data_IF_939563052737
#
_entry.id   IF_939563052737
#
_cell.length_a   1.000
_cell.length_b   1.000
_cell.length_c   1.000
_cell.angle_alpha   90.00
_cell.angle_beta   90.00
_cell.angle_gamma   90.00
#
_symmetry.space_group_name_H-M   'P 1'
#
loop_
_entity.id
_entity.type
_entity.pdbx_description
1 polymer ?
#
# COMPACT_ATOMS: atom_id res chain seq x y z
N UNK A 1 8.89 -16.68 -2.01
CA UNK A 1 7.87 -16.71 -1.41
C UNK A 1 7.43 -15.46 -0.56
N UNK A 2 6.65 -14.57 -0.62
CA UNK A 2 6.49 -13.57 0.43
C UNK A 2 5.58 -13.88 1.70
N UNK A 3 5.70 -13.52 2.86
CA UNK A 3 4.36 -13.87 3.86
C UNK A 3 2.78 -13.76 3.38
N UNK A 4 2.94 -13.85 2.31
CA UNK A 4 1.57 -14.10 1.55
C UNK A 4 0.75 -15.30 1.53
N UNK A 5 2.11 -16.24 1.32
CA UNK A 5 2.45 -17.86 0.96
C UNK A 5 2.08 -18.87 2.32
N UNK A 6 2.74 -17.96 3.65
CA UNK A 6 2.76 -18.40 4.71
C UNK A 6 1.35 -18.90 5.78
N UNK A 7 1.51 -20.13 6.46
CA UNK A 7 0.27 -19.93 7.55
C UNK A 7 0.84 -19.02 8.15
N UNK A 8 -0.37 -18.54 9.21
CA UNK A 8 0.17 -17.80 9.98
C UNK A 8 -1.15 -18.63 11.18
N UNK A 9 -0.24 -18.74 12.94
CA UNK A 9 -1.16 -18.72 13.83
C UNK A 9 -2.25 -17.84 14.12
N UNK A 10 -3.31 -18.05 14.75
CA UNK A 10 -4.35 -16.68 14.73
C UNK A 10 -5.22 -16.52 16.39
N UNK A 11 -4.99 -15.72 16.97
CA UNK A 11 -6.07 -14.98 18.23
C UNK A 11 -6.98 -14.33 17.94
N UNK A 12 -8.07 -14.58 18.24
CA UNK A 12 -9.20 -14.10 18.27
C UNK A 12 -9.42 -12.88 19.23
N UNK A 13 -9.46 -11.54 19.32
CA UNK A 13 -9.79 -10.69 20.17
C UNK A 13 -10.91 -9.86 20.01
N UNK A 14 -11.83 -9.51 21.36
CA UNK A 14 -12.66 -8.90 21.55
C UNK A 14 -13.04 -7.66 19.94
N UNK A 15 -12.42 -7.48 19.82
CA UNK A 15 -12.21 -6.18 19.01
C UNK A 15 -11.90 -6.52 16.99
N UNK A 16 -11.25 -7.56 17.34
CA UNK A 16 -10.46 -7.94 16.10
C UNK A 16 -9.73 -9.37 16.07
N UNK A 17 -8.40 -9.58 14.99
CA UNK A 17 -7.65 -10.94 14.88
C UNK A 17 -6.20 -10.26 14.85
N UNK A 18 -5.42 -11.72 16.04
CA UNK A 18 -3.96 -11.16 15.62
C UNK A 18 -3.68 -12.47 14.91
N UNK A 19 -2.62 -12.26 13.91
CA UNK A 19 -1.82 -12.66 13.51
C UNK A 19 -0.64 -12.87 13.46
N UNK A 20 0.19 -14.32 14.03
CA UNK A 20 1.49 -14.67 14.42
C UNK A 20 2.14 -15.68 13.52
N UNK A 21 3.74 -15.00 13.48
CA UNK A 21 4.39 -15.92 12.21
C UNK A 21 5.91 -15.97 12.79
N UNK A 22 6.71 -17.05 12.73
CA UNK A 22 7.67 -17.04 13.33
C UNK A 22 8.34 -17.98 11.95
N UNK A 23 9.27 -16.29 11.49
CA UNK A 23 9.82 -16.70 10.04
C UNK A 23 11.35 -17.24 10.75
N UNK A 24 11.87 -18.53 10.27
CA UNK A 24 13.14 -19.08 10.63
C UNK A 24 14.31 -18.64 9.95
N UNK A 25 15.10 -18.31 10.55
CA UNK A 25 16.66 -18.11 10.37
C UNK A 25 16.92 -18.21 8.97
N UNK A 26 17.41 -17.68 7.96
CA UNK A 26 17.78 -17.67 6.60
C UNK A 26 16.37 -17.75 5.75
N UNK A 27 15.28 -17.80 6.10
CA UNK A 27 13.95 -17.74 5.38
C UNK A 27 14.24 -16.89 4.28
N UNK A 28 13.69 -17.65 2.89
CA UNK A 28 13.73 -16.57 1.73
C UNK A 28 15.41 -15.94 1.96
N UNK A 29 16.40 -16.29 2.52
CA UNK A 29 17.50 -15.57 2.37
C UNK A 29 17.36 -14.31 3.24
N UNK A 30 17.08 -14.20 4.08
CA UNK A 30 17.19 -12.61 5.52
C UNK A 30 17.71 -14.05 6.70
N UNK A 31 18.62 -12.98 7.16
CA UNK A 31 19.44 -13.53 8.22
C UNK A 31 18.46 -13.36 9.71
N UNK A 32 18.67 -13.89 10.53
CA UNK A 32 18.09 -14.02 11.83
C UNK A 32 16.03 -14.60 11.67
N UNK A 33 15.99 -15.30 12.74
CA UNK A 33 14.71 -15.74 13.30
C UNK A 33 13.80 -14.41 13.38
N UNK A 34 12.53 -14.29 12.59
CA UNK A 34 11.64 -13.61 12.63
C UNK A 34 10.25 -13.67 12.87
N UNK A 35 10.01 -13.01 14.32
CA UNK A 35 8.75 -13.10 15.14
C UNK A 35 7.48 -11.64 14.23
N UNK A 36 7.07 -12.10 13.87
CA UNK A 36 5.91 -11.15 13.18
C UNK A 36 4.42 -11.41 13.68
N UNK A 37 4.17 -10.04 14.22
CA UNK A 37 2.47 -10.10 14.76
C UNK A 37 1.93 -9.35 13.83
N UNK A 38 0.81 -8.81 13.31
CA UNK A 38 -0.11 -8.45 12.41
C UNK A 38 -1.84 -8.73 13.35
N UNK A 39 -1.72 -7.24 13.59
CA UNK A 39 -3.27 -7.51 14.36
C UNK A 39 -3.84 -6.28 13.72
N UNK A 40 -5.10 -7.14 13.06
CA UNK A 40 -6.33 -6.33 12.49
C UNK A 40 -7.37 -6.02 13.55
N UNK A 41 -7.94 -4.62 13.78
CA UNK A 41 -9.11 -4.20 14.70
C UNK A 41 -10.12 -3.62 13.65
N UNK A 42 -11.14 -3.31 14.19
CA UNK A 42 -12.45 -3.35 13.97
C UNK A 42 -13.25 -2.24 14.44
N UNK A 43 -13.02 -1.02 14.18
CA UNK A 43 -14.21 0.09 15.42
C UNK A 43 -15.29 0.77 14.55
N UNK A 44 -16.17 0.70 14.61
CA UNK A 44 -17.26 1.53 13.95
C UNK A 44 -17.18 0.71 12.57
N UNK A 45 -16.45 2.07 12.01
CA UNK A 45 -16.31 2.03 10.34
C UNK A 45 -14.66 2.37 10.15
N UNK A 46 -13.99 2.07 11.21
CA UNK A 46 -12.51 2.16 10.98
C UNK A 46 -11.91 0.86 11.00
N UNK A 47 -10.85 0.38 10.53
CA UNK A 47 -10.01 -0.61 10.02
C UNK A 47 -8.59 -0.26 10.42
N UNK A 48 -8.11 -0.77 11.71
CA UNK A 48 -6.92 -0.38 12.16
C UNK A 48 -6.12 -1.65 11.73
N UNK A 49 -4.80 -1.63 11.12
CA UNK A 49 -3.69 -2.78 11.07
C UNK A 49 -2.30 -2.02 11.58
N UNK A 50 -1.95 -2.94 13.31
CA UNK A 50 -1.01 -2.93 13.22
C UNK A 50 0.42 -3.86 12.71
N UNK A 51 1.09 -3.69 12.84
CA UNK A 51 2.54 -4.48 12.48
C UNK A 51 3.81 -4.68 13.61
N UNK A 52 3.78 -5.58 14.21
CA UNK A 52 5.61 -5.90 15.34
C UNK A 52 5.85 -7.08 14.67
N UNK A 53 7.54 -5.96 14.57
CA UNK A 53 8.35 -6.98 14.01
C UNK A 53 9.15 -7.43 14.70
N UNK A 54 10.01 -8.44 15.01
CA UNK A 54 11.16 -8.68 16.43
C UNK A 54 12.09 -9.83 15.60
N UNK A 55 13.59 -9.17 15.69
CA UNK A 55 14.64 -10.61 15.11
C UNK A 55 15.71 -10.53 16.05
N UNK A 56 16.35 -11.90 16.03
CA UNK A 56 17.41 -12.12 16.94
C UNK A 56 18.55 -11.89 16.45
N UNK A 57 18.47 -11.21 15.09
CA UNK A 57 20.02 -10.54 14.78
C UNK A 57 19.41 -9.33 13.73
N UNK A 58 19.95 -8.72 12.86
CA UNK A 58 19.97 -7.94 12.29
C UNK A 58 19.91 -8.49 10.66
N UNK A 59 18.74 -7.91 10.49
CA UNK A 59 18.09 -8.42 9.38
C UNK A 59 17.14 -7.24 8.61
N UNK A 60 16.58 -7.08 6.86
CA UNK A 60 15.91 -6.20 6.63
C UNK A 60 14.19 -6.36 6.47
N UNK A 61 13.42 -5.79 6.81
CA UNK A 61 12.14 -5.98 6.90
C UNK A 61 11.65 -4.76 5.70
N UNK A 62 10.32 -4.95 5.36
CA UNK A 62 9.39 -4.45 4.79
C UNK A 62 8.12 -5.23 4.58
N UNK A 63 7.18 -4.61 5.07
CA UNK A 63 5.76 -5.36 5.56
C UNK A 63 5.30 -4.01 4.95
N UNK A 64 3.87 -4.38 4.21
CA UNK A 64 3.13 -3.27 3.57
C UNK A 64 1.74 -4.56 4.00
N UNK A 65 0.53 -3.89 4.02
CA UNK A 65 -1.02 -4.32 3.67
C UNK A 65 -0.77 -3.81 1.53
N UNK A 66 -1.18 -5.21 1.51
CA UNK A 66 -1.64 -5.12 -0.22
C UNK A 66 -2.80 -5.23 -0.65
N UNK A 67 -3.98 -4.63 0.08
CA UNK A 67 -5.22 -4.93 -0.44
C UNK A 67 -5.96 -3.89 -1.95
N UNK A 68 -6.62 -4.69 -2.13
CA UNK A 68 -6.53 -3.64 -3.25
C UNK A 68 -8.21 -3.68 -3.12
N UNK A 69 -8.86 -2.01 -3.08
CA UNK A 69 -10.83 -1.81 -2.82
C UNK A 69 -11.11 -1.31 -4.42
N UNK A 70 -12.07 -1.62 -4.07
CA UNK A 70 -13.21 -1.48 -5.39
C UNK A 70 -14.43 -0.60 -4.28
N UNK A 71 -14.46 0.68 -4.35
CA UNK A 71 -15.52 0.92 -3.67
C UNK A 71 -17.22 1.20 -4.31
N UNK A 72 -17.47 0.59 -5.43
CA UNK A 72 -18.58 0.55 -6.00
C UNK A 72 -19.42 -0.37 -5.98
N UNK A 73 -18.67 -1.55 -5.61
CA UNK A 73 -19.21 -3.29 -5.11
C UNK A 73 -19.49 -3.78 -6.70
N UNK A 74 -19.11 -3.35 -7.53
CA UNK A 74 -19.35 -3.69 -8.76
C UNK A 74 -17.96 -4.81 -9.26
N UNK A 75 -18.24 -5.90 -10.01
CA UNK A 75 -17.25 -6.46 -11.15
C UNK A 75 -16.54 -5.64 -12.10
N UNK A 76 -16.02 -4.63 -11.33
CA UNK A 76 -15.28 -3.56 -13.04
C UNK A 76 -13.97 -2.49 -12.43
N UNK A 77 -13.10 -2.49 -13.21
CA UNK A 77 -11.93 -1.62 -13.05
C UNK A 77 -12.46 -0.33 -12.26
N UNK A 78 -11.68 0.24 -11.87
CA UNK A 78 -12.05 1.68 -10.76
C UNK A 78 -11.50 3.02 -11.40
N UNK A 79 -11.80 3.05 -12.65
CA UNK A 79 -11.16 4.30 -13.47
C UNK A 79 -12.45 5.58 -13.04
N UNK A 80 -13.04 5.21 -12.76
CA UNK A 80 -14.15 6.25 -12.59
C UNK A 80 -14.21 7.02 -11.28
N UNK A 81 -13.17 5.95 -10.31
CA UNK A 81 -13.02 6.66 -8.93
C UNK A 81 -11.86 7.57 -8.82
N UNK A 82 -12.17 8.44 -7.83
CA UNK A 82 -11.52 9.59 -7.32
C UNK A 82 -10.45 9.73 -6.72
N UNK A 83 -9.26 9.74 -6.76
CA UNK A 83 -8.62 9.50 -5.80
C UNK A 83 -7.56 10.79 -5.69
N UNK A 84 -7.08 10.86 -4.38
CA UNK A 84 -6.01 11.98 -3.79
C UNK A 84 -5.38 11.30 -3.11
N UNK A 85 -3.59 12.09 -3.24
CA UNK A 85 -2.72 10.99 -2.33
C UNK A 85 -1.60 12.27 -2.22
N UNK A 86 -1.58 12.88 -0.79
CA UNK A 86 -0.71 13.97 -0.31
C UNK A 86 1.29 13.29 -0.33
N UNK A 87 0.95 13.45 -1.57
CA UNK A 87 2.51 13.41 -2.28
C UNK A 87 2.77 14.46 -2.96
N UNK A 88 4.30 14.71 -3.04
CA UNK A 88 5.46 15.34 -4.52
C UNK A 88 5.70 14.67 -4.93
N UNK A 89 6.33 13.54 -4.76
CA UNK A 89 7.46 12.49 -5.59
C UNK A 89 6.62 11.18 -5.11
N UNK A 90 7.19 10.04 -6.56
CA UNK A 90 7.06 8.95 -6.54
C UNK A 90 8.38 8.24 -6.60
N UNK A 91 8.53 7.28 -6.38
CA UNK A 91 9.99 6.65 -6.08
C UNK A 91 9.53 5.87 -7.75
N UNK A 92 11.03 6.48 -8.59
CA UNK A 92 10.57 5.53 -10.00
C UNK A 92 11.21 4.06 -9.97
N UNK A 93 10.44 3.30 -10.88
CA UNK A 93 10.70 2.16 -11.14
C UNK A 93 11.50 1.78 -12.70
N UNK A 94 12.26 0.70 -12.45
CA UNK A 94 12.83 0.46 -14.07
C UNK A 94 11.69 -0.59 -15.16
N UNK A 95 12.15 -0.60 -16.07
CA UNK A 95 11.31 -1.59 -16.95
C UNK A 95 10.86 -2.65 -16.68
N UNK A 96 11.20 -3.53 -15.15
CA UNK A 96 11.16 -4.66 -14.71
C UNK A 96 10.40 -4.65 -13.08
N UNK A 97 9.85 -2.80 -13.12
CA UNK A 97 8.95 -2.66 -12.11
C UNK A 97 9.52 -2.53 -11.09
N UNK A 98 11.01 -2.43 -11.12
CA UNK A 98 12.32 -2.40 -9.91
C UNK A 98 11.95 -1.29 -9.24
N UNK A 99 12.42 -0.43 -8.03
CA UNK A 99 12.68 0.74 -7.51
C UNK A 99 14.36 0.96 -7.78
N UNK A 100 14.29 2.33 -8.43
CA UNK A 100 16.00 2.65 -9.48
C UNK A 100 16.43 3.45 -7.71
N UNK A 101 15.65 3.72 -7.29
CA UNK A 101 16.26 4.55 -6.13
C UNK A 101 16.38 6.21 -6.45
N UNK A 102 15.71 6.38 -7.16
CA UNK A 102 15.39 7.86 -8.00
C UNK A 102 13.85 8.24 -7.42
N UNK A 103 13.96 9.34 -7.51
CA UNK A 103 12.76 10.19 -7.47
C UNK A 103 12.25 10.81 -8.33
N UNK A 104 10.73 11.12 -8.79
CA UNK A 104 10.12 11.40 -9.52
C UNK A 104 8.93 12.90 -8.87
N UNK A 105 8.84 14.10 -9.35
CA UNK A 105 8.46 15.27 -8.53
C UNK A 105 7.01 14.90 -9.62
N UNK A 106 5.37 14.78 -8.77
CA UNK A 106 4.57 14.55 -9.29
C UNK A 106 4.08 15.35 -10.05
N UNK A 107 4.31 16.55 -9.67
CA UNK A 107 4.07 18.05 -10.37
C UNK A 107 3.69 18.44 -11.86
N UNK A 108 2.83 18.42 -12.65
CA UNK A 108 2.89 18.05 -14.17
C UNK A 108 3.15 16.63 -15.06
N UNK A 109 2.86 15.80 -13.73
CA UNK A 109 2.69 14.56 -14.10
C UNK A 109 1.82 13.45 -14.21
N UNK A 110 1.16 12.33 -14.74
CA UNK A 110 0.04 11.74 -14.55
C UNK A 110 -0.15 11.22 -13.03
N UNK A 111 1.12 10.98 -12.40
CA UNK A 111 1.09 11.09 -11.13
C UNK A 111 0.92 12.07 -9.88
N UNK A 112 0.10 13.68 -10.56
CA UNK A 112 -0.22 14.04 -9.59
C UNK A 112 -1.53 13.94 -9.24
N UNK A 113 -1.69 13.69 -8.05
CA UNK A 113 -2.85 12.91 -7.34
C UNK A 113 -3.26 13.55 -6.45
N UNK A 114 -2.04 14.93 -5.64
CA UNK A 114 -2.05 16.11 -5.24
C UNK A 114 -3.66 16.84 -4.54
N UNK A 115 -4.65 16.39 -5.67
CA UNK A 115 -6.09 17.29 -5.89
C UNK A 115 -7.01 15.97 -6.17
N UNK A 116 -7.71 15.67 -5.91
CA UNK A 116 -8.73 14.53 -6.80
C UNK A 116 -8.96 14.84 -8.18
N UNK A 117 -8.55 13.26 -8.15
CA UNK A 117 -8.36 12.82 -10.18
C UNK A 117 -9.09 11.89 -10.39
N UNK A 118 -9.82 11.21 -11.38
CA UNK A 118 -10.75 9.81 -11.51
C UNK A 118 -9.07 9.18 -12.01
N UNK A 119 -8.83 7.92 -11.47
CA UNK A 119 -7.71 7.13 -11.71
C UNK A 119 -7.39 6.95 -13.45
N UNK A 120 -9.14 6.21 -13.90
CA UNK A 120 -8.66 6.56 -15.44
C UNK A 120 -8.64 7.68 -16.42
N UNK A 121 -8.04 8.92 -15.77
CA UNK A 121 -8.08 10.16 -16.56
C UNK A 121 -6.71 10.39 -17.27
N UNK A 122 -5.46 9.72 -16.46
CA UNK A 122 -4.23 9.82 -17.12
C UNK A 122 -3.83 8.24 -17.17
N UNK A 123 -4.05 7.79 -16.66
CA UNK A 123 -3.42 5.70 -16.81
C UNK A 123 -2.38 5.69 -17.93
N UNK A 124 -3.49 5.87 -19.22
CA UNK A 124 -2.98 5.82 -20.44
C UNK A 124 -2.24 6.42 -20.80
N UNK A 125 -1.94 7.95 -20.68
CA UNK A 125 -0.70 8.83 -20.77
C UNK A 125 0.06 8.25 -21.26
N UNK A 126 1.05 8.94 -22.25
CA UNK A 126 2.43 8.37 -22.92
C UNK A 126 3.29 9.18 -21.81
N UNK A 127 3.70 8.12 -20.56
CA UNK A 127 4.88 8.50 -19.72
C UNK A 127 5.25 7.45 -19.36
N UNK A 128 6.75 6.99 -19.65
CA UNK A 128 7.64 6.39 -19.13
C UNK A 128 7.35 5.27 -18.34
N UNK A 129 7.06 6.23 -16.81
CA UNK A 129 7.18 5.41 -15.87
C UNK A 129 5.58 4.61 -15.77
N UNK A 130 4.37 5.08 -16.47
CA UNK A 130 3.42 4.16 -16.19
C UNK A 130 3.57 3.05 -17.34
N UNK A 131 4.38 3.63 -18.47
CA UNK A 131 4.71 2.04 -19.35
C UNK A 131 5.38 0.95 -18.72
N UNK A 132 6.31 1.15 -17.63
CA UNK A 132 6.92 0.17 -17.22
C UNK A 132 6.33 -0.21 -16.18
N UNK A 133 5.33 -0.13 -15.96
CA UNK A 133 4.88 -1.32 -14.59
C UNK A 133 3.21 -1.37 -15.44
N UNK A 134 2.84 -1.05 -16.32
CA UNK A 134 1.69 -1.13 -16.84
C UNK A 134 0.16 -0.13 -16.04
N UNK A 135 0.71 0.53 -15.98
CA UNK A 135 -0.44 2.15 -15.64
C UNK A 135 -0.19 2.67 -14.04
N UNK A 136 -0.58 2.31 -12.75
CA UNK A 136 -0.04 3.16 -11.57
C UNK A 136 0.36 1.61 -10.63
N UNK A 137 1.93 1.74 -10.26
CA UNK A 137 1.84 0.49 -9.23
C UNK A 137 3.48 1.20 -8.72
N UNK A 138 3.56 2.63 -8.43
CA UNK A 138 4.49 3.04 -7.88
C UNK A 138 4.28 3.38 -6.42
N UNK A 139 5.41 3.50 -5.41
CA UNK A 139 5.77 4.02 -3.81
C UNK A 139 5.09 5.55 -4.10
N UNK A 140 4.07 6.50 -3.56
CA UNK A 140 4.37 7.55 -3.28
C UNK A 140 5.09 7.82 -2.14
N UNK A 141 5.93 9.04 -1.88
CA UNK A 141 6.50 9.34 -0.75
C UNK A 141 5.41 10.26 0.11
N UNK A 142 5.34 9.78 1.34
CA UNK A 142 4.25 10.46 1.93
C UNK A 142 4.77 11.65 2.71
N UNK A 143 4.08 12.39 3.33
CA UNK A 143 4.10 13.46 3.97
C UNK A 143 3.77 13.43 5.38
N UNK A 144 4.40 13.49 6.40
CA UNK A 144 4.20 13.71 7.99
C UNK A 144 3.11 14.36 8.60
N UNK A 145 1.69 13.76 7.72
CA UNK A 145 0.77 14.26 7.94
C UNK A 145 -0.60 13.22 8.24
N UNK A 146 -1.55 13.34 8.51
CA UNK A 146 -3.11 12.70 8.23
C UNK A 146 -3.73 12.69 7.16
N UNK A 147 -4.79 11.74 6.75
CA UNK A 147 -5.23 11.09 5.88
C UNK A 147 -4.73 11.70 4.24
N UNK A 148 -3.85 10.39 4.35
CA UNK A 148 -2.76 10.28 3.71
C UNK A 148 -3.39 9.98 2.07
N UNK A 149 -4.44 8.97 1.64
CA UNK A 149 -4.98 8.76 0.53
C UNK A 149 -6.40 9.02 0.67
N UNK A 150 -7.07 9.85 -0.33
CA UNK A 150 -8.66 9.36 -0.26
C UNK A 150 -9.07 9.05 -1.25
N UNK A 151 -9.93 7.72 -1.40
CA UNK A 151 -10.55 7.16 -2.47
C UNK A 151 -11.80 7.28 -2.47
N UNK A 152 -12.60 7.68 -3.28
CA UNK A 152 -13.86 7.89 -3.50
C UNK A 152 -14.57 7.81 -5.09
N UNK A 153 -15.62 6.82 -4.73
CA UNK A 153 -16.82 6.47 -5.55
C UNK A 153 -18.23 7.66 -5.77
N UNK A 154 -17.93 8.21 -6.91
CA UNK A 154 -18.92 9.16 -6.86
C UNK A 154 -20.72 8.04 -6.72
N UNK A 155 -20.48 7.74 -7.45
CA UNK A 155 -21.86 6.26 -7.89
C UNK A 155 -22.09 5.55 -6.77
N UNK A 156 -21.55 5.01 -5.85
CA UNK A 156 -21.90 4.42 -4.60
C UNK A 156 -21.59 5.64 -3.43
N UNK A 157 -20.95 6.38 -3.53
CA UNK A 157 -20.98 7.67 -2.06
C UNK A 157 -19.90 6.76 -1.52
N UNK A 158 -19.44 6.20 -1.74
CA UNK A 158 -18.41 5.30 -0.89
C UNK A 158 -17.18 6.32 -0.70
N UNK A 159 -16.51 6.06 0.34
CA UNK A 159 -15.30 7.04 0.83
C UNK A 159 -14.21 6.01 1.70
N UNK A 160 -13.35 5.91 0.99
CA UNK A 160 -12.09 5.54 1.54
C UNK A 160 -10.68 6.22 2.20
N UNK A 161 -10.46 6.49 3.70
CA UNK A 161 -9.57 7.32 3.83
C UNK A 161 -8.53 6.58 4.36
N UNK A 162 -7.09 6.75 4.22
CA UNK A 162 -6.25 6.04 4.38
C UNK A 162 -5.04 7.11 5.53
N UNK A 163 -4.83 6.87 6.40
CA UNK A 163 -3.66 6.95 7.60
C UNK A 163 -2.75 5.92 7.82
N UNK A 164 -1.40 6.33 7.68
CA UNK A 164 -0.37 5.49 7.87
C UNK A 164 0.83 5.60 8.40
N UNK A 165 1.60 5.10 9.07
CA UNK A 165 3.21 5.72 9.96
C UNK A 165 3.96 5.11 8.99
N UNK A 166 3.81 4.83 7.80
CA UNK A 166 4.93 4.30 6.60
C UNK A 166 5.53 5.52 5.96
N UNK A 167 6.53 5.67 5.71
CA UNK A 167 6.93 6.46 4.58
C UNK A 167 6.32 6.48 3.25
N UNK A 168 5.69 5.91 2.58
CA UNK A 168 5.27 5.75 1.27
C UNK A 168 3.81 4.83 1.53
N UNK A 169 3.59 4.97 0.35
CA UNK A 169 2.26 4.55 0.02
C UNK A 169 2.10 3.38 -1.44
#
# INVERSE_FOLDING_TARGET
NGFNQKIFNYEILEDGIRFIYLSPDMEEGFPGSLYLKIVYRLSGNELKMEYEAMSDQDTLINIANHSFFNLSAKDSKIYDHQLMIKSDQIACADENGLPTGKFLDVENTPFDFKSFHEIGERIHDDDEQLRFVGGYDHCFMLKDEKDHAVLYDKESGRKLTITTTLPCM
#
